data_IF_149040867559
#
_entry.id   IF_149040867559
#
_cell.length_a   1.000
_cell.length_b   1.000
_cell.length_c   1.000
_cell.angle_alpha   90.00
_cell.angle_beta   90.00
_cell.angle_gamma   90.00
#
_symmetry.space_group_name_H-M   'P 1'
#
loop_
_entity.id
_entity.type
_entity.pdbx_description
1 polymer ?
2 non-polymer ?
3 non-polymer ?
4 non-polymer ?
5 water ?
#
# COMPACT_ATOMS: atom_id res chain seq x y z
N UNK A 1 8.08 16.02 -3.17
CA UNK A 1 9.42 16.06 -2.52
C UNK A 1 9.73 14.71 -1.87
N UNK A 2 8.85 13.73 -2.14
CA UNK A 2 9.03 12.38 -1.60
C UNK A 2 10.39 11.76 -2.00
N UNK A 3 10.84 12.05 -3.21
CA UNK A 3 12.11 11.50 -3.72
C UNK A 3 13.32 11.95 -2.93
N UNK A 4 13.17 13.07 -2.22
CA UNK A 4 14.20 13.54 -1.32
C UNK A 4 14.33 12.68 -0.06
N UNK A 5 13.22 12.11 0.37
CA UNK A 5 13.23 11.26 1.56
C UNK A 5 13.51 9.80 1.22
N UNK A 6 12.88 9.32 0.14
CA UNK A 6 13.03 7.95 -0.33
C UNK A 6 13.83 7.97 -1.61
N UNK A 7 15.12 7.63 -1.51
CA UNK A 7 15.98 7.61 -2.68
C UNK A 7 15.83 6.33 -3.49
N UNK A 8 16.42 6.34 -4.68
CA UNK A 8 16.49 5.14 -5.50
C UNK A 8 17.21 4.02 -4.74
N UNK A 9 18.30 4.37 -4.06
CA UNK A 9 19.02 3.38 -3.26
C UNK A 9 18.14 2.77 -2.18
N UNK A 10 17.35 3.60 -1.50
CA UNK A 10 16.50 3.09 -0.43
C UNK A 10 15.44 2.14 -1.00
N UNK A 11 14.83 2.56 -2.10
CA UNK A 11 13.82 1.74 -2.73
C UNK A 11 14.40 0.40 -3.20
N UNK A 12 15.57 0.44 -3.82
CA UNK A 12 16.20 -0.81 -4.25
C UNK A 12 16.50 -1.74 -3.10
N UNK A 13 16.83 -1.16 -1.94
CA UNK A 13 17.04 -1.94 -0.74
C UNK A 13 15.80 -2.74 -0.39
N UNK A 14 14.65 -2.09 -0.43
CA UNK A 14 13.37 -2.73 -0.10
C UNK A 14 13.01 -3.79 -1.13
N UNK A 15 13.12 -3.41 -2.40
CA UNK A 15 12.70 -4.29 -3.49
C UNK A 15 13.66 -5.46 -3.70
N UNK A 16 14.90 -5.28 -3.25
CA UNK A 16 15.98 -6.20 -3.59
C UNK A 16 15.95 -7.53 -2.86
N UNK A 17 15.28 -7.55 -1.71
CA UNK A 17 15.18 -8.78 -0.91
C UNK A 17 14.25 -9.83 -1.51
N UNK A 18 13.35 -9.42 -2.39
CA UNK A 18 12.41 -10.35 -3.04
C UNK A 18 13.16 -11.37 -3.88
N UNK A 19 12.72 -12.63 -3.82
CA UNK A 19 13.31 -13.69 -4.65
C UNK A 19 13.16 -13.35 -6.13
N UNK A 20 14.11 -13.76 -6.95
CA UNK A 20 14.08 -13.41 -8.36
C UNK A 20 12.81 -13.94 -9.02
N UNK A 21 12.29 -15.05 -8.51
CA UNK A 21 11.10 -15.68 -9.05
C UNK A 21 9.79 -14.97 -8.65
N UNK A 22 9.89 -13.94 -7.82
CA UNK A 22 8.71 -13.16 -7.44
C UNK A 22 8.19 -12.37 -8.64
N UNK A 23 6.88 -12.42 -8.86
CA UNK A 23 6.30 -11.60 -9.95
C UNK A 23 6.52 -10.10 -9.77
N UNK A 24 6.63 -9.65 -8.51
CA UNK A 24 6.81 -8.23 -8.21
C UNK A 24 8.19 -7.69 -8.55
N UNK A 25 9.15 -8.58 -8.70
CA UNK A 25 10.52 -8.14 -8.91
C UNK A 25 10.72 -7.56 -10.31
N UNK A 26 10.93 -6.24 -10.36
CA UNK A 26 11.07 -5.53 -11.64
C UNK A 26 9.74 -4.95 -12.10
N UNK A 27 8.67 -5.30 -11.38
CA UNK A 27 7.35 -4.70 -11.58
C UNK A 27 7.13 -3.51 -10.63
N UNK A 28 7.43 -3.73 -9.36
CA UNK A 28 7.39 -2.67 -8.37
C UNK A 28 8.68 -1.88 -8.49
N UNK A 29 8.60 -0.70 -9.10
CA UNK A 29 9.78 0.11 -9.44
C UNK A 29 9.74 1.49 -8.78
N UNK A 30 10.92 2.05 -8.56
CA UNK A 30 11.02 3.37 -7.98
C UNK A 30 10.34 4.42 -8.85
N UNK A 31 10.46 4.26 -10.18
CA UNK A 31 9.85 5.21 -11.09
C UNK A 31 8.33 5.29 -10.89
N UNK A 32 7.72 4.12 -10.78
CA UNK A 32 6.28 4.00 -10.56
C UNK A 32 5.89 4.56 -9.20
N UNK A 33 6.67 4.25 -8.17
CA UNK A 33 6.39 4.80 -6.85
C UNK A 33 6.44 6.34 -6.84
N UNK A 34 7.50 6.93 -7.40
CA UNK A 34 7.61 8.39 -7.35
C UNK A 34 6.50 9.06 -8.16
N UNK A 35 6.18 8.51 -9.33
CA UNK A 35 5.02 8.98 -10.11
C UNK A 35 3.72 8.95 -9.29
N UNK A 36 3.50 7.84 -8.58
CA UNK A 36 2.29 7.70 -7.76
C UNK A 36 2.28 8.70 -6.59
N UNK A 37 3.42 8.84 -5.91
CA UNK A 37 3.53 9.69 -4.74
C UNK A 37 3.21 11.13 -5.10
N UNK A 38 3.72 11.58 -6.24
CA UNK A 38 3.56 12.96 -6.65
C UNK A 38 2.13 13.27 -7.05
N UNK A 39 1.37 12.22 -7.37
CA UNK A 39 -0.01 12.35 -7.88
C UNK A 39 -1.04 12.71 -6.82
N UNK A 40 -0.68 12.54 -5.55
CA UNK A 40 -1.59 12.78 -4.43
C UNK A 40 -1.00 13.76 -3.45
N UNK A 41 -1.42 15.03 -3.60
CA UNK A 41 -0.92 16.14 -2.79
C UNK A 41 -0.96 15.82 -1.29
N UNK A 42 0.15 16.06 -0.60
CA UNK A 42 0.23 15.82 0.83
C UNK A 42 0.87 14.51 1.23
N UNK A 43 0.93 13.56 0.31
CA UNK A 43 1.45 12.23 0.64
C UNK A 43 2.95 12.31 0.89
N UNK A 44 3.36 12.05 2.12
CA UNK A 44 4.78 12.15 2.50
C UNK A 44 5.38 13.54 2.36
N UNK A 45 4.51 14.55 2.29
CA UNK A 45 4.96 15.95 2.19
C UNK A 45 4.24 16.81 3.22
N UNK A 46 3.59 16.15 4.17
CA UNK A 46 2.86 16.82 5.24
C UNK A 46 3.64 16.77 6.56
N UNK A 47 3.84 17.93 7.18
CA UNK A 47 4.48 18.01 8.49
C UNK A 47 5.99 18.14 8.46
N UNK A 48 6.60 17.95 9.63
CA UNK A 48 8.04 18.07 9.77
C UNK A 48 8.74 16.91 9.07
N UNK A 49 10.06 16.98 8.97
CA UNK A 49 10.82 15.90 8.35
C UNK A 49 10.52 14.55 9.00
N UNK A 50 10.39 14.53 10.33
CA UNK A 50 10.12 13.26 11.03
C UNK A 50 8.73 12.75 10.73
N UNK A 51 7.76 13.66 10.61
CA UNK A 51 6.38 13.28 10.28
C UNK A 51 6.32 12.68 8.88
N UNK A 52 7.02 13.32 7.93
CA UNK A 52 7.08 12.81 6.56
C UNK A 52 7.76 11.45 6.49
N UNK A 53 8.87 11.32 7.21
CA UNK A 53 9.60 10.04 7.24
C UNK A 53 8.74 8.94 7.84
N UNK A 54 8.02 9.24 8.92
CA UNK A 54 7.16 8.23 9.53
C UNK A 54 5.98 7.86 8.62
N UNK A 55 5.41 8.83 7.90
CA UNK A 55 4.32 8.50 6.98
C UNK A 55 4.83 7.55 5.89
N UNK A 56 5.96 7.89 5.29
CA UNK A 56 6.50 7.05 4.22
C UNK A 56 6.91 5.67 4.74
N UNK A 57 7.51 5.63 5.94
CA UNK A 57 7.83 4.36 6.58
C UNK A 57 6.56 3.54 6.81
N UNK A 58 5.49 4.22 7.24
CA UNK A 58 4.21 3.55 7.51
C UNK A 58 3.61 2.99 6.23
N UNK A 59 3.64 3.78 5.16
CA UNK A 59 3.19 3.31 3.85
C UNK A 59 3.98 2.07 3.41
N UNK A 60 5.30 2.18 3.42
CA UNK A 60 6.11 1.04 2.97
C UNK A 60 6.01 -0.18 3.85
N UNK A 61 5.83 0.00 5.16
CA UNK A 61 5.71 -1.15 6.06
C UNK A 61 4.45 -1.94 5.70
N UNK A 62 3.34 -1.23 5.52
CA UNK A 62 2.09 -1.88 5.13
C UNK A 62 2.20 -2.53 3.75
N UNK A 63 2.87 -1.83 2.82
CA UNK A 63 3.12 -2.39 1.47
C UNK A 63 3.97 -3.66 1.53
N UNK A 64 5.05 -3.62 2.33
CA UNK A 64 5.91 -4.80 2.45
C UNK A 64 5.13 -5.99 3.02
N UNK A 65 4.28 -5.71 4.01
CA UNK A 65 3.46 -6.77 4.58
C UNK A 65 2.51 -7.39 3.53
N UNK A 66 1.78 -6.52 2.83
CA UNK A 66 0.69 -6.91 1.90
C UNK A 66 1.22 -7.70 0.71
N UNK A 67 2.46 -7.41 0.33
CA UNK A 67 3.08 -8.00 -0.86
C UNK A 67 4.18 -9.02 -0.57
N UNK A 68 4.36 -9.36 0.70
CA UNK A 68 5.41 -10.30 1.10
C UNK A 68 6.79 -9.78 0.71
N UNK A 69 7.02 -8.50 0.95
CA UNK A 69 8.32 -7.91 0.67
C UNK A 69 8.52 -7.53 -0.78
N UNK A 70 7.46 -6.97 -1.39
CA UNK A 70 7.47 -6.55 -2.80
C UNK A 70 7.69 -7.77 -3.71
N UNK A 71 7.14 -8.90 -3.26
CA UNK A 71 7.19 -10.14 -4.02
C UNK A 71 5.94 -10.38 -4.87
N UNK A 72 4.76 -10.14 -4.30
CA UNK A 72 3.51 -10.51 -4.97
C UNK A 72 2.81 -9.32 -5.56
N UNK A 73 2.32 -9.52 -6.79
CA UNK A 73 1.42 -8.57 -7.44
C UNK A 73 -0.01 -8.98 -7.12
N UNK A 74 -0.29 -10.28 -7.27
CA UNK A 74 -1.63 -10.82 -7.12
C UNK A 74 -1.80 -11.60 -5.84
N UNK A 75 -2.95 -11.39 -5.21
CA UNK A 75 -3.39 -12.23 -4.11
C UNK A 75 -3.21 -13.71 -4.48
N UNK A 76 -2.69 -14.50 -3.54
CA UNK A 76 -2.47 -15.93 -3.79
C UNK A 76 -3.76 -16.75 -3.66
N UNK A 77 -4.04 -17.56 -4.67
CA UNK A 77 -5.20 -18.45 -4.70
C UNK A 77 -6.47 -17.80 -4.14
N UNK A 78 -6.89 -16.67 -4.74
CA UNK A 78 -8.07 -16.00 -4.20
C UNK A 78 -9.27 -16.94 -4.22
N UNK A 79 -10.03 -16.98 -3.11
CA UNK A 79 -11.14 -17.92 -2.97
C UNK A 79 -12.43 -17.46 -3.66
N UNK A 80 -12.51 -16.17 -3.98
CA UNK A 80 -13.70 -15.59 -4.59
C UNK A 80 -13.29 -14.53 -5.61
N UNK A 81 -14.26 -14.01 -6.37
CA UNK A 81 -14.03 -12.94 -7.32
C UNK A 81 -14.10 -11.56 -6.70
N UNK A 82 -14.48 -11.50 -5.42
CA UNK A 82 -14.58 -10.22 -4.68
C UNK A 82 -15.57 -9.29 -5.36
N UNK A 83 -16.74 -9.84 -5.63
CA UNK A 83 -17.84 -9.08 -6.19
C UNK A 83 -18.94 -8.98 -5.16
N UNK A 84 -19.25 -7.75 -4.77
CA UNK A 84 -20.43 -7.44 -4.00
C UNK A 84 -21.38 -6.77 -4.96
N UNK A 85 -22.50 -7.43 -5.26
CA UNK A 85 -23.47 -6.88 -6.22
C UNK A 85 -23.80 -5.44 -5.85
N UNK A 86 -23.79 -4.58 -6.86
CA UNK A 86 -23.90 -3.15 -6.64
C UNK A 86 -24.54 -2.49 -7.86
N UNK A 87 -25.40 -1.50 -7.62
CA UNK A 87 -25.91 -0.66 -8.69
C UNK A 87 -24.96 0.51 -9.00
N UNK A 88 -24.07 0.84 -8.07
CA UNK A 88 -23.16 1.97 -8.25
C UNK A 88 -21.87 1.53 -8.95
N UNK A 89 -21.37 0.37 -8.52
CA UNK A 89 -20.11 -0.15 -9.04
C UNK A 89 -20.34 -1.58 -9.53
N UNK A 90 -21.04 -1.73 -10.65
CA UNK A 90 -21.49 -3.08 -11.03
C UNK A 90 -20.32 -4.00 -11.37
N UNK A 91 -20.39 -5.24 -10.90
CA UNK A 91 -19.34 -6.20 -11.23
C UNK A 91 -19.43 -6.60 -12.68
N UNK A 92 -18.29 -6.72 -13.34
CA UNK A 92 -18.24 -7.26 -14.70
C UNK A 92 -18.13 -8.79 -14.64
N UNK A 93 -19.08 -9.46 -15.29
CA UNK A 93 -19.06 -10.91 -15.32
C UNK A 93 -17.72 -11.41 -15.86
N UNK A 94 -17.13 -12.38 -15.19
CA UNK A 94 -15.87 -12.97 -15.65
C UNK A 94 -14.61 -12.31 -15.10
N UNK A 95 -14.76 -11.18 -14.42
CA UNK A 95 -13.62 -10.46 -13.85
C UNK A 95 -13.47 -10.76 -12.37
N UNK A 96 -12.23 -10.66 -11.89
CA UNK A 96 -11.97 -10.86 -10.48
C UNK A 96 -11.38 -9.56 -9.91
N UNK A 97 -11.88 -9.21 -8.73
CA UNK A 97 -11.40 -8.03 -8.02
C UNK A 97 -10.57 -8.46 -6.82
N UNK A 98 -9.84 -9.57 -7.01
CA UNK A 98 -8.91 -10.05 -5.99
C UNK A 98 -7.80 -9.03 -5.76
N UNK A 99 -7.05 -9.20 -4.68
CA UNK A 99 -6.01 -8.22 -4.32
C UNK A 99 -4.98 -8.07 -5.41
N UNK A 100 -4.71 -6.82 -5.77
CA UNK A 100 -3.61 -6.52 -6.71
C UNK A 100 -2.84 -5.32 -6.25
N UNK A 101 -1.53 -5.37 -6.46
CA UNK A 101 -0.67 -4.20 -6.23
C UNK A 101 -0.20 -4.02 -4.80
N UNK A 102 0.49 -2.89 -4.54
CA UNK A 102 1.21 -2.71 -3.27
C UNK A 102 0.38 -2.78 -2.00
N UNK A 103 -0.90 -2.37 -2.08
CA UNK A 103 -1.79 -2.49 -0.92
C UNK A 103 -2.93 -3.44 -1.18
N UNK A 104 -2.79 -4.29 -2.20
CA UNK A 104 -3.74 -5.39 -2.45
C UNK A 104 -5.17 -4.90 -2.57
N UNK A 105 -5.34 -3.92 -3.44
CA UNK A 105 -6.68 -3.40 -3.78
C UNK A 105 -7.62 -4.55 -4.08
N UNK A 106 -8.78 -4.55 -3.41
CA UNK A 106 -9.77 -5.64 -3.53
C UNK A 106 -11.19 -5.08 -3.58
N UNK A 107 -12.09 -5.82 -4.25
CA UNK A 107 -13.56 -5.57 -4.36
C UNK A 107 -13.92 -4.60 -5.46
N UNK A 108 -15.01 -4.92 -6.17
CA UNK A 108 -15.51 -4.07 -7.26
C UNK A 108 -15.66 -2.61 -6.88
N UNK A 109 -16.16 -2.36 -5.67
CA UNK A 109 -16.45 -0.99 -5.26
C UNK A 109 -15.17 -0.18 -5.09
N UNK A 110 -14.10 -0.83 -4.65
CA UNK A 110 -12.81 -0.16 -4.57
C UNK A 110 -12.13 0.00 -5.92
N UNK A 111 -12.21 -1.02 -6.77
CA UNK A 111 -11.64 -0.90 -8.11
C UNK A 111 -12.33 0.20 -8.89
N UNK A 112 -13.66 0.25 -8.80
CA UNK A 112 -14.40 1.27 -9.53
C UNK A 112 -13.94 2.67 -9.13
N UNK A 113 -13.92 2.94 -7.83
CA UNK A 113 -13.55 4.26 -7.34
C UNK A 113 -12.08 4.61 -7.64
N UNK A 114 -11.19 3.63 -7.50
CA UNK A 114 -9.77 3.84 -7.82
C UNK A 114 -9.62 4.22 -9.29
N UNK A 115 -10.30 3.49 -10.15
CA UNK A 115 -10.20 3.76 -11.58
C UNK A 115 -10.69 5.16 -11.93
N UNK A 116 -11.77 5.57 -11.28
CA UNK A 116 -12.30 6.92 -11.50
C UNK A 116 -11.25 8.00 -11.13
N UNK A 117 -10.53 7.80 -10.05
CA UNK A 117 -9.51 8.74 -9.60
C UNK A 117 -8.29 8.73 -10.49
N UNK A 118 -7.83 7.55 -10.85
CA UNK A 118 -6.54 7.36 -11.52
C UNK A 118 -6.62 7.48 -13.04
N UNK A 119 -7.76 7.14 -13.61
CA UNK A 119 -7.97 7.25 -15.05
C UNK A 119 -7.87 5.93 -15.81
N UNK A 120 -8.41 4.87 -15.21
CA UNK A 120 -8.58 3.59 -15.92
C UNK A 120 -9.92 2.98 -15.55
N UNK A 121 -10.34 1.96 -16.29
CA UNK A 121 -11.64 1.34 -16.05
C UNK A 121 -11.47 0.25 -15.01
N UNK A 122 -11.75 0.58 -13.75
CA UNK A 122 -11.51 -0.38 -12.66
C UNK A 122 -12.42 -1.59 -12.72
N UNK A 123 -13.63 -1.40 -13.24
CA UNK A 123 -14.61 -2.49 -13.31
C UNK A 123 -14.32 -3.45 -14.46
N UNK A 124 -13.99 -2.89 -15.63
CA UNK A 124 -13.75 -3.71 -16.82
C UNK A 124 -12.31 -4.11 -17.06
N UNK A 125 -11.38 -3.41 -16.43
CA UNK A 125 -9.97 -3.70 -16.62
C UNK A 125 -9.23 -3.72 -15.29
N UNK A 126 -9.73 -4.52 -14.30
CA UNK A 126 -9.06 -4.56 -13.00
C UNK A 126 -7.63 -5.08 -13.13
N UNK A 127 -7.38 -5.89 -14.16
CA UNK A 127 -6.05 -6.46 -14.42
C UNK A 127 -4.97 -5.39 -14.63
N UNK A 128 -5.39 -4.17 -14.98
CA UNK A 128 -4.39 -3.10 -15.17
C UNK A 128 -3.58 -2.88 -13.91
N UNK A 129 -4.17 -3.16 -12.75
CA UNK A 129 -3.48 -2.94 -11.49
C UNK A 129 -2.30 -3.92 -11.33
N UNK A 130 -2.37 -5.04 -12.06
CA UNK A 130 -1.29 -6.02 -12.05
C UNK A 130 -0.39 -5.97 -13.29
N UNK A 131 -0.65 -5.03 -14.20
CA UNK A 131 0.05 -4.96 -15.49
C UNK A 131 0.80 -3.65 -15.72
N UNK A 132 0.28 -2.56 -15.13
CA UNK A 132 0.88 -1.23 -15.28
C UNK A 132 1.44 -0.81 -13.91
N UNK A 133 2.76 -0.71 -13.84
CA UNK A 133 3.50 -0.40 -12.60
C UNK A 133 3.03 0.90 -11.93
N UNK A 134 2.86 1.94 -12.74
CA UNK A 134 2.47 3.24 -12.21
C UNK A 134 1.00 3.21 -11.73
N UNK A 135 0.11 2.63 -12.52
CA UNK A 135 -1.27 2.44 -12.04
C UNK A 135 -1.27 1.66 -10.71
N UNK A 136 -0.45 0.60 -10.66
CA UNK A 136 -0.39 -0.25 -9.47
C UNK A 136 -0.04 0.59 -8.24
N UNK A 137 1.07 1.34 -8.29
CA UNK A 137 1.41 2.17 -7.15
C UNK A 137 0.38 3.26 -6.90
N UNK A 138 -0.21 3.83 -7.95
CA UNK A 138 -1.25 4.84 -7.75
C UNK A 138 -2.44 4.27 -6.97
N UNK A 139 -2.80 2.99 -7.19
CA UNK A 139 -3.91 2.43 -6.38
C UNK A 139 -3.58 2.41 -4.90
N UNK A 140 -2.31 2.23 -4.58
CA UNK A 140 -1.90 2.16 -3.19
C UNK A 140 -1.88 3.55 -2.53
N UNK A 141 -1.34 4.54 -3.24
CA UNK A 141 -1.31 5.90 -2.71
C UNK A 141 -2.73 6.48 -2.61
N UNK A 142 -3.55 6.21 -3.63
CA UNK A 142 -4.97 6.55 -3.62
C UNK A 142 -5.67 5.95 -2.40
N UNK A 143 -5.45 4.66 -2.14
CA UNK A 143 -6.11 4.04 -1.02
C UNK A 143 -5.69 4.74 0.29
N UNK A 144 -4.40 4.99 0.39
CA UNK A 144 -3.78 5.60 1.58
C UNK A 144 -4.35 6.99 1.86
N UNK A 145 -4.54 7.77 0.79
CA UNK A 145 -4.90 9.18 0.90
C UNK A 145 -6.39 9.47 0.81
N UNK A 146 -7.10 8.68 -0.01
CA UNK A 146 -8.47 9.00 -0.43
C UNK A 146 -9.52 7.95 -0.04
N UNK A 147 -9.09 6.73 0.27
CA UNK A 147 -10.05 5.64 0.52
C UNK A 147 -9.88 5.00 1.88
N UNK A 148 -9.16 5.66 2.77
CA UNK A 148 -8.95 5.12 4.10
C UNK A 148 -8.51 6.23 5.03
N UNK A 149 -8.44 5.91 6.32
CA UNK A 149 -7.93 6.84 7.32
C UNK A 149 -6.41 6.77 7.52
N UNK A 150 -5.69 6.12 6.60
CA UNK A 150 -4.25 5.92 6.82
C UNK A 150 -3.47 7.24 6.93
N UNK A 151 -3.67 8.11 5.95
CA UNK A 151 -2.99 9.41 5.96
C UNK A 151 -3.39 10.23 7.18
N UNK A 152 -4.70 10.30 7.45
CA UNK A 152 -5.18 11.08 8.60
C UNK A 152 -4.61 10.55 9.92
N UNK A 153 -4.58 9.24 10.09
CA UNK A 153 -4.04 8.62 11.30
C UNK A 153 -2.58 9.01 11.53
N UNK A 154 -1.76 8.84 10.50
CA UNK A 154 -0.31 9.03 10.67
C UNK A 154 0.07 10.50 10.76
N UNK A 155 -0.85 11.40 10.39
CA UNK A 155 -0.62 12.84 10.54
C UNK A 155 -1.46 13.50 11.66
N UNK A 156 -2.01 12.67 12.55
CA UNK A 156 -2.79 13.19 13.70
C UNK A 156 -2.44 12.53 15.03
N UNK A 157 -1.28 11.88 15.09
CA UNK A 157 -0.79 11.28 16.34
C UNK A 157 -1.25 9.87 16.65
N UNK A 158 -1.92 9.23 15.69
CA UNK A 158 -2.37 7.85 15.90
C UNK A 158 -1.27 6.81 15.65
N UNK A 159 -0.13 7.28 15.13
CA UNK A 159 1.03 6.44 14.91
C UNK A 159 0.83 5.34 13.90
N UNK A 160 1.85 4.51 13.77
CA UNK A 160 1.78 3.38 12.86
C UNK A 160 0.58 2.48 13.14
N UNK A 161 0.30 2.27 14.44
CA UNK A 161 -0.83 1.44 14.83
C UNK A 161 -2.15 1.95 14.27
N UNK A 162 -2.29 3.27 14.18
CA UNK A 162 -3.49 3.88 13.58
C UNK A 162 -3.63 3.54 12.10
N UNK A 163 -2.50 3.37 11.42
CA UNK A 163 -2.55 2.96 10.00
C UNK A 163 -2.97 1.49 9.88
N UNK A 164 -2.52 0.64 10.80
CA UNK A 164 -2.97 -0.76 10.81
C UNK A 164 -4.49 -0.78 11.01
N UNK A 165 -4.96 -0.02 12.01
CA UNK A 165 -6.40 0.04 12.27
C UNK A 165 -7.18 0.53 11.05
N UNK A 166 -6.61 1.47 10.30
CA UNK A 166 -7.24 2.04 9.12
C UNK A 166 -7.33 1.04 7.97
N UNK A 167 -6.36 0.11 7.91
CA UNK A 167 -6.25 -0.86 6.82
C UNK A 167 -7.00 -2.16 7.09
N UNK A 168 -6.84 -2.70 8.29
CA UNK A 168 -7.45 -3.97 8.65
C UNK A 168 -7.61 -4.01 10.15
N UNK A 169 -8.67 -3.36 10.63
CA UNK A 169 -8.93 -3.21 12.07
C UNK A 169 -9.11 -4.54 12.80
N UNK A 170 -9.52 -5.59 12.07
CA UNK A 170 -9.69 -6.93 12.64
C UNK A 170 -8.41 -7.52 13.23
N UNK A 171 -7.26 -7.03 12.79
CA UNK A 171 -5.97 -7.49 13.31
C UNK A 171 -5.66 -6.97 14.70
N UNK A 172 -6.23 -5.81 15.02
CA UNK A 172 -5.93 -5.12 16.28
C UNK A 172 -6.65 -5.77 17.46
N UNK A 173 -6.31 -5.31 18.67
CA UNK A 173 -6.92 -5.81 19.91
C UNK A 173 -6.84 -7.34 20.05
N UNK A 174 -5.78 -7.93 19.51
CA UNK A 174 -5.59 -9.39 19.62
C UNK A 174 -6.21 -10.20 18.50
N UNK A 175 -6.79 -9.54 17.50
CA UNK A 175 -7.39 -10.23 16.35
C UNK A 175 -6.39 -11.17 15.69
N UNK A 176 -5.29 -10.59 15.23
CA UNK A 176 -4.19 -11.38 14.69
C UNK A 176 -2.88 -10.70 15.05
N UNK A 177 -2.33 -11.09 16.19
CA UNK A 177 -1.12 -10.43 16.69
C UNK A 177 0.10 -10.69 15.81
N UNK A 178 0.15 -11.86 15.16
CA UNK A 178 1.20 -12.16 14.20
C UNK A 178 1.21 -11.21 13.01
N UNK A 179 0.03 -10.88 12.50
CA UNK A 179 -0.11 -9.92 11.39
C UNK A 179 0.31 -8.51 11.82
N UNK A 180 -0.15 -8.08 12.99
CA UNK A 180 0.29 -6.81 13.54
C UNK A 180 1.82 -6.79 13.68
N UNK A 181 2.39 -7.87 14.24
CA UNK A 181 3.83 -7.93 14.45
C UNK A 181 4.62 -7.87 13.14
N UNK A 182 4.05 -8.47 12.08
CA UNK A 182 4.65 -8.44 10.75
C UNK A 182 4.75 -7.01 10.24
N UNK A 183 3.64 -6.29 10.32
CA UNK A 183 3.61 -4.89 9.90
C UNK A 183 4.55 -4.04 10.75
N UNK A 184 4.46 -4.18 12.09
CA UNK A 184 5.33 -3.45 13.01
C UNK A 184 6.81 -3.72 12.76
N UNK A 185 7.19 -4.99 12.56
CA UNK A 185 8.58 -5.33 12.27
C UNK A 185 9.09 -4.57 11.05
N UNK A 186 8.31 -4.57 9.97
CA UNK A 186 8.69 -3.78 8.81
C UNK A 186 8.82 -2.29 9.14
N UNK A 187 7.87 -1.74 9.88
CA UNK A 187 7.90 -0.32 10.20
C UNK A 187 9.16 0.06 10.98
N UNK A 188 9.51 -0.74 11.97
CA UNK A 188 10.70 -0.44 12.77
C UNK A 188 11.97 -0.53 11.94
N UNK A 189 12.04 -1.53 11.06
CA UNK A 189 13.22 -1.68 10.20
C UNK A 189 13.36 -0.48 9.27
N UNK A 190 12.24 -0.06 8.68
CA UNK A 190 12.28 1.03 7.72
C UNK A 190 12.60 2.35 8.43
N UNK A 191 12.02 2.56 9.61
CA UNK A 191 12.35 3.74 10.40
C UNK A 191 13.86 3.77 10.69
N UNK A 192 14.40 2.61 11.08
CA UNK A 192 15.85 2.52 11.39
C UNK A 192 16.70 2.89 10.18
N UNK A 193 16.29 2.44 8.99
CA UNK A 193 17.03 2.72 7.75
C UNK A 193 16.91 4.20 7.38
N UNK A 194 15.78 4.81 7.72
CA UNK A 194 15.58 6.24 7.48
C UNK A 194 16.16 7.11 8.61
N UNK A 195 16.55 6.47 9.71
CA UNK A 195 17.12 7.16 10.86
C UNK A 195 16.13 8.03 11.60
N UNK A 196 14.86 7.62 11.60
CA UNK A 196 13.81 8.33 12.32
C UNK A 196 13.31 7.49 13.48
N UNK A 197 12.98 8.14 14.59
CA UNK A 197 12.33 7.45 15.69
C UNK A 197 10.94 6.96 15.24
N UNK A 198 10.57 5.70 15.54
CA UNK A 198 9.26 5.19 15.12
C UNK A 198 8.06 5.92 15.74
N UNK A 199 8.29 6.64 16.83
CA UNK A 199 7.21 7.42 17.47
C UNK A 199 6.34 6.58 18.40
N UNK A 200 5.23 7.17 18.84
CA UNK A 200 4.31 6.51 19.77
C UNK A 200 3.22 5.75 19.02
N UNK A 201 2.48 4.90 19.73
CA UNK A 201 1.33 4.17 19.16
C UNK A 201 1.72 3.33 17.93
N UNK A 202 2.84 2.63 18.07
CA UNK A 202 3.40 1.84 16.97
C UNK A 202 2.55 0.58 16.67
N UNK A 203 1.95 0.00 17.70
CA UNK A 203 1.21 -1.25 17.56
C UNK A 203 -0.30 -1.04 17.80
N UNK A 204 -1.08 -2.12 17.70
CA UNK A 204 -2.51 -2.03 18.02
C UNK A 204 -3.06 -3.38 18.53
X LIG B 1 -5.06 -7.50 2.79
X LIG B 1 -5.96 -7.18 1.72
X LIG B 1 -5.86 -5.68 1.42
X LIG B 1 -6.28 -4.93 2.57
X LIG B 1 -5.83 -3.59 2.51
X LIG C 1 -8.93 -3.46 0.19
X LIG C 1 -8.89 -2.82 -0.90
X LIG C 1 -9.25 -2.82 1.23
X LIG C 1 -8.69 -4.93 0.27
X LIG D 1 -6.44 -2.13 -0.13
X LIG D 1 -5.94 -1.25 -0.80
#
# INVERSE_FOLDING_TARGET
SVGGIISQSFFNGLAGGAASSCEGKGFYTYNAFIAAANAYSGFGTTGSNDVKKRELAAFFANVMHETGGLCYINEKNPPINYCQSSSTWPCTSGKSYHGRGPLQLSWNYNYGAAGKSIGFDGLNNPEKVGQDSTISFKTAVWFWMKNSNCHSAITSGQGFGGTIKAINSMECNGGNSGEVSSRVNYYKKICSQLGVDPGANVSC
MXE O1 C1 C2 O2 C3
ACT C O OXT CH3
FOR C O
#
